data_IF_301264558386
#
_entry.id   IF_301264558386
#
_cell.length_a   1.000
_cell.length_b   1.000
_cell.length_c   1.000
_cell.angle_alpha   90.00
_cell.angle_beta   90.00
_cell.angle_gamma   90.00
#
_symmetry.space_group_name_H-M   'P 1'
#
loop_
_entity.id
_entity.type
_entity.pdbx_description
1 polymer ?
#
# COMPACT_ATOMS: atom_id res chain seq x y z
N UNK A 1 -10.54 -23.45 8.08
CA UNK A 1 -10.58 -22.09 8.02
C UNK A 1 -8.91 -21.68 8.26
N UNK A 2 -8.34 -20.97 7.06
CA UNK A 2 -7.00 -20.61 6.97
C UNK A 2 -6.75 -19.89 7.98
N UNK A 3 -6.31 -19.87 9.54
CA UNK A 3 -6.05 -19.12 10.42
C UNK A 3 -5.11 -17.98 10.22
N UNK A 4 -4.82 -16.91 9.96
CA UNK A 4 -3.78 -15.73 9.56
C UNK A 4 -3.28 -15.64 11.29
N UNK A 5 -1.76 -15.42 10.17
CA UNK A 5 -0.78 -15.00 12.02
C UNK A 5 -1.17 -13.75 12.20
N UNK A 6 -1.18 -13.83 13.84
CA UNK A 6 -1.66 -12.76 14.72
C UNK A 6 -1.38 -11.24 13.97
N UNK A 7 -0.21 -11.17 13.50
CA UNK A 7 -0.35 -9.49 13.10
C UNK A 7 -0.62 -9.33 11.84
N UNK A 8 -0.90 -10.49 10.91
CA UNK A 8 -1.96 -10.39 10.19
C UNK A 8 -3.23 -9.80 10.47
N UNK A 9 -3.79 -10.47 11.33
CA UNK A 9 -4.94 -10.31 12.11
C UNK A 9 -5.76 -8.72 12.15
N UNK A 10 -4.62 -7.98 12.60
CA UNK A 10 -4.32 -6.87 12.88
C UNK A 10 -4.78 -5.67 11.68
N UNK A 11 -4.43 -6.17 10.45
CA UNK A 11 -4.81 -5.31 9.26
C UNK A 11 -5.92 -6.02 8.63
N UNK A 12 -6.31 -7.01 9.18
CA UNK A 12 -7.57 -7.38 7.96
C UNK A 12 -8.40 -6.66 8.28
N UNK A 13 -8.91 -6.97 7.16
CA UNK A 13 -10.62 -6.35 6.98
C UNK A 13 -11.40 -6.77 7.41
N UNK A 14 -12.55 -6.78 8.41
CA UNK A 14 -13.74 -7.30 8.57
C UNK A 14 -14.31 -8.22 7.84
N UNK A 15 -14.60 -9.95 8.68
CA UNK A 15 -14.21 -10.97 7.46
C UNK A 15 -16.31 -10.94 6.95
N UNK A 16 -16.77 -10.75 5.83
CA UNK A 16 -17.49 -11.76 5.50
C UNK A 16 -18.36 -12.15 6.04
N UNK A 17 -19.76 -11.84 6.86
CA UNK A 17 -20.67 -13.33 6.93
C UNK A 17 -21.02 -14.00 5.70
N UNK A 18 -21.49 -15.95 6.29
CA UNK A 18 -21.80 -16.82 5.31
C UNK A 18 -23.06 -16.14 3.80
N UNK A 19 -22.47 -16.21 2.80
CA UNK A 19 -23.51 -16.09 1.85
C UNK A 19 -24.12 -17.34 1.18
N UNK A 20 -25.32 -17.68 0.29
CA UNK A 20 -25.05 -18.75 -0.26
C UNK A 20 -24.88 -18.70 -1.62
N UNK A 21 -24.26 -19.32 -2.55
CA UNK A 21 -23.77 -19.23 -3.84
C UNK A 21 -24.83 -19.18 -4.67
N UNK A 22 -25.77 -17.91 -4.83
CA UNK A 22 -26.33 -17.28 -6.00
C UNK A 22 -25.64 -17.12 -7.00
N UNK A 23 -26.36 -17.16 -8.77
CA UNK A 23 -25.61 -16.27 -9.19
C UNK A 23 -25.50 -14.94 -9.24
N UNK A 24 -26.36 -14.35 -8.72
CA UNK A 24 -26.07 -13.07 -7.97
C UNK A 24 -24.76 -12.41 -7.15
N UNK A 25 -25.15 -13.44 -5.73
CA UNK A 25 -23.84 -13.60 -4.96
C UNK A 25 -22.50 -13.93 -5.34
N UNK A 26 -22.05 -14.68 -6.49
CA UNK A 26 -21.07 -15.17 -6.97
C UNK A 26 -20.47 -13.75 -7.86
N UNK A 27 -21.80 -13.07 -8.68
CA UNK A 27 -21.48 -11.99 -9.17
C UNK A 27 -21.05 -11.01 -8.27
N UNK A 28 -21.47 -10.61 -7.44
CA UNK A 28 -21.08 -9.57 -6.12
C UNK A 28 -20.02 -9.76 -5.72
N UNK A 29 -19.24 -11.17 -5.56
CA UNK A 29 -17.89 -11.35 -4.88
C UNK A 29 -17.24 -11.23 -5.99
N UNK A 30 -17.37 -11.22 -7.57
CA UNK A 30 -16.31 -11.23 -8.12
C UNK A 30 -16.10 -10.14 -8.38
N UNK A 31 -16.81 -9.22 -8.65
CA UNK A 31 -16.96 -7.51 -8.52
C UNK A 31 -16.01 -6.94 -7.10
N UNK A 32 -16.75 -7.52 -6.01
CA UNK A 32 -15.82 -7.22 -5.10
C UNK A 32 -14.11 -7.08 -5.19
N UNK A 33 -14.04 -8.89 -5.44
CA UNK A 33 -12.49 -8.97 -5.66
C UNK A 33 -11.61 -8.27 -6.72
N UNK A 34 -12.37 -7.99 -8.03
CA UNK A 34 -12.07 -6.83 -8.55
C UNK A 34 -11.78 -5.32 -8.36
N UNK A 35 -12.22 -5.16 -7.35
CA UNK A 35 -12.69 -3.47 -7.25
C UNK A 35 -11.54 -3.53 -5.72
N UNK A 36 -11.20 -4.67 -5.03
CA UNK A 36 -9.88 -4.83 -4.09
C UNK A 36 -8.89 -4.82 -4.40
N UNK A 37 -8.80 -5.31 -6.23
CA UNK A 37 -7.45 -5.20 -7.04
C UNK A 37 -7.07 -3.98 -7.43
N UNK A 38 -8.01 -3.77 -8.00
CA UNK A 38 -7.63 -2.02 -8.20
C UNK A 38 -7.48 -1.01 -7.19
N UNK A 39 -8.17 -1.09 -6.31
CA UNK A 39 -7.73 -0.60 -4.68
C UNK A 39 -6.14 -0.38 -4.52
N UNK A 40 -5.78 -2.24 -4.46
CA UNK A 40 -4.70 -2.24 -4.57
C UNK A 40 -3.38 -1.61 -5.46
N UNK A 41 -4.06 -0.95 -6.39
CA UNK A 41 -3.01 -0.33 -7.59
C UNK A 41 -2.50 1.38 -7.20
N UNK A 42 -3.80 1.77 -5.86
CA UNK A 42 -3.61 3.34 -5.95
C UNK A 42 -2.74 3.48 -4.77
N UNK A 43 -2.50 3.01 -3.66
CA UNK A 43 -1.21 3.14 -3.29
C UNK A 43 0.34 3.46 -4.07
N UNK A 44 0.69 2.24 -4.72
CA UNK A 44 1.23 2.58 -5.81
C UNK A 44 1.41 3.65 -6.39
N UNK A 45 0.22 4.11 -6.70
CA UNK A 45 0.55 4.78 -7.72
C UNK A 45 0.71 6.40 -6.99
N UNK A 46 0.36 6.75 -5.70
CA UNK A 46 0.84 7.67 -5.04
C UNK A 46 1.92 7.89 -4.94
N UNK A 47 2.74 6.19 -4.21
CA UNK A 47 3.62 6.69 -3.72
C UNK A 47 4.46 7.01 -5.01
N UNK A 48 4.45 6.72 -6.06
CA UNK A 48 4.87 7.17 -7.31
C UNK A 48 5.00 8.14 -8.07
N UNK A 49 3.35 9.18 -7.83
CA UNK A 49 3.55 10.11 -7.61
C UNK A 49 4.03 10.98 -6.73
N UNK A 50 4.37 10.94 -5.68
CA UNK A 50 5.26 11.44 -4.47
C UNK A 50 7.11 11.14 -4.77
N UNK A 51 7.37 10.15 -5.62
CA UNK A 51 8.71 10.25 -6.00
C UNK A 51 9.02 11.04 -7.34
N UNK A 52 7.87 11.23 -8.25
CA UNK A 52 7.78 12.34 -9.29
C UNK A 52 8.31 13.35 -9.10
N UNK A 53 7.12 14.16 -8.20
CA UNK A 53 6.77 15.34 -8.01
C UNK A 53 7.27 15.63 -6.58
N UNK A 54 6.87 15.23 -5.38
CA UNK A 54 7.18 15.77 -3.95
C UNK A 54 8.84 15.75 -3.99
N UNK A 55 9.44 14.65 -4.11
CA UNK A 55 10.44 14.25 -3.46
C UNK A 55 11.52 14.95 -4.29
N UNK A 56 11.67 15.38 -5.39
CA UNK A 56 12.78 16.09 -6.56
C UNK A 56 12.46 17.58 -5.81
N UNK A 57 11.15 17.87 -5.02
CA UNK A 57 11.50 19.34 -5.24
C UNK A 57 11.87 19.43 -3.69
N UNK A 58 11.57 18.56 -2.86
CA UNK A 58 11.80 18.41 -1.43
C UNK A 58 13.51 18.26 -1.39
N UNK A 59 13.94 17.45 -1.94
CA UNK A 59 15.77 17.33 -2.18
C UNK A 59 16.31 18.30 -2.98
N UNK A 60 15.65 18.98 -3.78
CA UNK A 60 15.96 20.40 -4.41
C UNK A 60 16.34 21.73 -3.47
N UNK A 61 15.47 21.19 -2.50
CA UNK A 61 15.10 22.08 -1.13
C UNK A 61 16.13 22.08 -0.34
N UNK A 62 16.26 20.94 0.19
CA UNK A 62 17.38 20.44 1.13
C UNK A 62 18.81 20.46 0.56
N UNK A 63 19.06 20.21 -0.78
CA UNK A 63 20.16 20.64 -1.60
C UNK A 63 20.36 22.25 -1.44
N UNK A 64 20.04 22.73 -2.29
CA UNK A 64 20.24 24.64 -2.12
C UNK A 64 20.14 25.51 -0.59
N UNK A 65 19.13 24.68 0.25
CA UNK A 65 19.45 25.24 1.44
C UNK A 65 21.22 24.95 2.31
N UNK A 66 21.66 23.58 2.28
CA UNK A 66 22.71 23.21 2.57
C UNK A 66 23.99 23.68 2.23
N UNK A 67 23.61 24.02 0.92
CA UNK A 67 24.86 24.52 -0.19
C UNK A 67 24.87 26.04 0.16
N UNK A 68 24.27 26.76 0.71
CA UNK A 68 23.84 28.13 1.12
C UNK A 68 24.58 28.00 2.53
N UNK A 69 24.40 27.23 3.58
CA UNK A 69 25.09 27.27 4.47
C UNK A 69 26.39 26.78 4.67
N UNK A 70 27.10 26.27 3.02
CA UNK A 70 28.50 25.42 3.62
C UNK A 70 28.79 24.30 3.14
N UNK A 71 27.36 23.93 3.84
CA UNK A 71 27.77 22.07 4.21
C UNK A 71 27.14 21.29 3.16
N UNK A 72 28.63 20.82 2.49
CA UNK A 72 28.48 20.53 1.04
C UNK A 72 28.10 18.89 1.47
N UNK A 73 28.35 18.34 2.27
CA UNK A 73 28.36 16.96 2.61
C UNK A 73 26.56 16.81 2.84
N UNK A 74 26.21 17.61 4.05
CA UNK A 74 24.99 17.09 4.15
C UNK A 74 23.73 17.82 2.91
N UNK A 75 24.36 18.52 2.27
CA UNK A 75 24.07 19.14 1.19
C UNK A 75 23.63 17.86 0.14
N UNK A 76 24.22 16.30 -0.06
CA UNK A 76 23.88 15.35 -0.82
C UNK A 76 23.41 14.29 0.35
N UNK A 77 24.27 14.51 1.20
CA UNK A 77 23.37 13.55 2.12
C UNK A 77 21.98 13.42 2.91
N UNK A 78 21.65 14.39 2.93
CA UNK A 78 20.46 14.68 3.36
C UNK A 78 19.04 14.37 2.67
N UNK A 79 19.30 15.02 0.83
CA UNK A 79 18.32 14.22 0.01
C UNK A 79 18.09 12.72 -0.28
N UNK A 80 19.37 12.06 -0.08
CA UNK A 80 19.70 10.61 -0.24
C UNK A 80 19.26 10.08 0.73
N UNK A 81 18.81 10.62 1.99
CA UNK A 81 18.81 10.24 3.18
C UNK A 81 16.64 10.31 3.48
N UNK A 82 16.50 11.39 2.52
CA UNK A 82 14.69 11.37 2.57
C UNK A 82 14.18 10.34 1.60
N UNK A 83 15.33 10.11 0.35
CA UNK A 83 15.09 9.21 -0.54
C UNK A 83 14.76 7.77 0.07
N UNK A 84 15.89 7.23 0.73
CA UNK A 84 15.66 6.48 1.66
C UNK A 84 14.89 6.07 2.33
N UNK A 85 14.25 7.29 2.98
CA UNK A 85 13.23 7.83 3.68
C UNK A 85 11.80 7.27 3.66
N UNK A 86 11.71 7.94 2.16
CA UNK A 86 10.66 7.68 1.50
C UNK A 86 10.24 6.02 0.70
N UNK A 87 11.23 5.45 0.23
CA UNK A 87 11.38 4.29 -0.12
C UNK A 87 11.11 3.37 1.30
N UNK A 88 11.92 3.53 1.56
CA UNK A 88 11.32 2.12 3.32
C UNK A 88 9.85 2.30 3.52
N UNK A 89 9.40 3.59 3.52
CA UNK A 89 7.94 4.24 4.45
C UNK A 89 7.20 3.95 2.93
N UNK A 90 7.53 3.57 1.84
CA UNK A 90 6.75 3.06 0.60
C UNK A 90 6.76 1.68 0.50
N UNK A 91 7.62 1.19 0.77
CA UNK A 91 7.78 -0.72 0.95
C UNK A 91 6.70 -0.79 1.64
N UNK A 92 7.04 -0.17 3.19
CA UNK A 92 5.96 -0.95 4.52
C UNK A 92 4.56 -0.82 3.53
N UNK A 93 3.87 0.04 3.49
CA UNK A 93 2.80 0.63 2.61
C UNK A 93 2.56 -0.58 1.54
N UNK A 94 3.24 -0.50 0.67
CA UNK A 94 3.20 -1.49 -0.44
C UNK A 94 2.88 -3.18 0.11
N UNK A 95 3.48 -3.39 0.84
CA UNK A 95 3.66 -4.60 1.85
C UNK A 95 2.32 -5.18 2.25
N UNK A 96 1.78 -3.67 3.37
CA UNK A 96 0.60 -3.84 4.05
C UNK A 96 -0.45 -4.07 3.12
N UNK A 97 -0.68 -3.14 1.78
CA UNK A 97 -1.78 -2.90 0.95
C UNK A 97 -2.10 -4.87 0.15
N UNK A 98 -0.88 -5.01 -0.02
CA UNK A 98 -0.67 -6.61 -1.07
C UNK A 98 -1.58 -7.65 0.29
N UNK A 99 -0.42 -7.30 1.31
CA UNK A 99 -1.49 -8.71 2.74
C UNK A 99 -2.81 -8.36 2.50
N UNK A 100 -3.35 -7.05 2.99
CA UNK A 100 -4.69 -6.92 3.38
C UNK A 100 -5.65 -7.28 1.86
N UNK A 101 -5.17 -7.05 0.81
CA UNK A 101 -6.21 -7.22 -0.13
C UNK A 101 -6.37 -8.68 -0.49
N UNK A 102 -4.75 -9.46 -0.37
CA UNK A 102 -5.03 -10.93 -0.82
C UNK A 102 -5.93 -11.24 0.73
N UNK A 103 -5.72 -11.26 1.66
CA UNK A 103 -6.64 -11.34 3.03
C UNK A 103 -7.62 -11.56 2.70
N UNK A 104 -8.59 -10.21 2.33
CA UNK A 104 -9.37 -9.58 1.58
C UNK A 104 -10.28 -10.46 0.71
N UNK A 105 -9.64 -10.81 -0.54
CA UNK A 105 -9.97 -11.63 -1.40
C UNK A 105 -10.19 -13.18 -1.04
N UNK A 106 -9.03 -13.66 -0.47
CA UNK A 106 -8.94 -15.04 0.62
C UNK A 106 -10.52 -15.12 1.14
N UNK A 107 -11.21 -14.29 2.03
CA UNK A 107 -12.75 -13.90 3.15
C UNK A 107 -13.69 -14.14 2.29
N UNK A 108 -13.45 -12.92 1.15
CA UNK A 108 -14.53 -12.97 0.03
C UNK A 108 -15.20 -14.12 -0.40
N UNK A 109 -14.33 -15.07 -1.35
CA UNK A 109 -14.49 -16.06 -1.65
C UNK A 109 -14.68 -17.31 -1.17
N UNK A 110 -14.30 -17.20 0.63
CA UNK A 110 -15.01 -18.27 1.80
C UNK A 110 -15.88 -17.77 2.09
N UNK A 111 -16.35 -16.70 1.85
CA UNK A 111 -18.06 -16.22 2.76
C UNK A 111 -19.21 -17.32 1.58
N UNK A 112 -18.39 -17.40 0.23
CA UNK A 112 -19.80 -18.44 -0.66
C UNK A 112 -19.78 -19.98 0.14
N UNK A 113 -20.95 -19.80 0.65
CA UNK A 113 -21.63 -21.94 1.10
C UNK A 113 -22.19 -22.10 -0.39
N UNK A 114 -21.71 -23.23 -0.98
CA UNK A 114 -22.03 -24.25 -1.92
C UNK A 114 -23.34 -25.08 -0.90
#
# INVERSE_FOLDING_TARGET
>A
MIGFPPYIQQILPPSPGPVPATPANIASTFAAVVSDSYSLLLPTADLGLAFATILPAYDLSLFLNQLLHGNFIAAIELPLAATAGLAALGAMIEFIAIVRTVAAIIQQLQSLNF
#
